data_IF_120317265054
#
_entry.id   IF_120317265054
#
_cell.length_a   1.000
_cell.length_b   1.000
_cell.length_c   1.000
_cell.angle_alpha   90.00
_cell.angle_beta   90.00
_cell.angle_gamma   90.00
#
_symmetry.space_group_name_H-M   'P 1'
#
loop_
_entity.id
_entity.type
_entity.pdbx_description
1 polymer ?
#
# COMPACT_ATOMS: atom_id res chain seq x y z
N UNK A 1 -49.03 18.44 -12.12
CA UNK A 1 -49.58 16.78 -12.43
C UNK A 1 -47.80 16.57 -12.47
N UNK A 2 -47.48 16.07 -11.83
CA UNK A 2 -45.99 14.97 -11.22
C UNK A 2 -44.40 15.40 -12.13
N UNK A 3 -44.11 15.34 -11.39
CA UNK A 3 -42.67 15.24 -11.19
C UNK A 3 -42.19 14.10 -11.91
N UNK A 4 -40.58 14.13 -12.28
CA UNK A 4 -39.85 13.66 -11.67
C UNK A 4 -38.41 13.39 -12.85
N UNK A 5 -37.63 13.54 -12.81
CA UNK A 5 -35.97 12.59 -13.27
C UNK A 5 -34.97 13.34 -14.13
N UNK A 6 -34.44 14.37 -13.98
CA UNK A 6 -32.97 14.08 -13.50
C UNK A 6 -32.30 13.77 -12.60
N UNK A 7 -31.81 12.93 -12.52
CA UNK A 7 -30.73 12.20 -11.44
C UNK A 7 -29.76 11.35 -11.87
N UNK A 8 -28.66 11.99 -12.12
CA UNK A 8 -27.28 11.46 -11.86
C UNK A 8 -26.52 9.98 -12.51
N UNK A 9 -25.66 10.27 -13.39
CA UNK A 9 -24.19 9.30 -13.97
C UNK A 9 -24.27 8.25 -12.85
N UNK A 10 -24.26 8.82 -11.23
CA UNK A 10 -23.78 8.27 -10.39
C UNK A 10 -24.00 6.84 -9.90
N UNK A 11 -25.00 5.61 -10.27
CA UNK A 11 -24.75 4.63 -9.97
C UNK A 11 -24.31 3.56 -11.15
N UNK A 12 -23.29 4.01 -11.90
CA UNK A 12 -22.84 3.06 -12.75
C UNK A 12 -21.30 3.25 -12.79
N UNK A 13 -20.43 3.70 -11.90
CA UNK A 13 -19.38 4.54 -11.39
C UNK A 13 -19.32 3.06 -10.20
N UNK A 14 -20.24 3.17 -9.43
CA UNK A 14 -20.28 2.28 -8.40
C UNK A 14 -20.06 0.64 -8.24
N UNK A 15 -20.02 0.65 -9.58
CA UNK A 15 -20.13 -1.19 -9.46
C UNK A 15 -18.52 -1.84 -11.08
N UNK A 16 -17.89 -0.97 -10.54
CA UNK A 16 -16.57 -1.68 -10.91
C UNK A 16 -15.90 -2.48 -10.12
N UNK A 17 -16.47 -3.19 -9.48
CA UNK A 17 -16.53 -3.61 -7.87
C UNK A 17 -16.11 -4.77 -7.58
N UNK A 18 -16.13 -5.34 -8.83
CA UNK A 18 -16.05 -6.84 -8.92
C UNK A 18 -14.71 -8.06 -9.32
N UNK A 19 -13.77 -7.31 -9.10
CA UNK A 19 -12.62 -8.15 -10.83
C UNK A 19 -11.75 -8.94 -10.26
N UNK A 20 -10.98 -9.07 -9.01
CA UNK A 20 -10.22 -9.78 -8.92
C UNK A 20 -10.47 -10.73 -7.43
N UNK A 21 -11.65 -11.19 -7.26
CA UNK A 21 -12.49 -11.77 -6.01
C UNK A 21 -11.98 -13.34 -6.00
N UNK A 22 -11.43 -13.53 -5.21
CA UNK A 22 -11.53 -14.41 -3.99
C UNK A 22 -12.95 -14.39 -2.75
N UNK A 23 -13.26 -14.70 -3.17
CA UNK A 23 -14.61 -15.11 -2.10
C UNK A 23 -16.01 -13.89 -2.70
N UNK A 24 -17.09 -15.08 -3.30
CA UNK A 24 -18.39 -15.08 -3.14
C UNK A 24 -18.66 -14.92 -1.61
N UNK A 25 -19.73 -13.99 -1.45
CA UNK A 25 -20.42 -13.54 -0.36
C UNK A 25 -21.65 -12.01 -0.56
N UNK A 26 -22.62 -12.13 -0.62
CA UNK A 26 -23.47 -11.49 -0.67
C UNK A 26 -23.39 -10.00 0.52
N UNK A 27 -23.32 -9.07 0.19
CA UNK A 27 -23.55 -7.94 1.05
C UNK A 27 -24.97 -7.56 1.20
N UNK A 28 -25.57 -8.36 1.86
CA UNK A 28 -26.79 -7.43 2.60
C UNK A 28 -26.53 -6.20 3.84
N UNK A 29 -27.05 -5.26 3.11
CA UNK A 29 -26.49 -4.03 4.43
C UNK A 29 -28.03 -4.66 5.13
N UNK A 30 -27.02 -5.21 6.51
CA UNK A 30 -28.21 -5.09 7.51
C UNK A 30 -27.65 -4.19 8.56
N UNK A 31 -29.08 -2.86 8.23
CA UNK A 31 -29.32 -1.83 9.04
C UNK A 31 -29.55 -1.92 10.39
N UNK A 32 -28.45 -3.35 10.67
CA UNK A 32 -28.87 -3.43 12.22
C UNK A 32 -27.81 -4.48 12.87
N UNK A 33 -26.73 -4.35 12.56
CA UNK A 33 -25.82 -4.90 13.87
C UNK A 33 -25.56 -3.94 14.69
N UNK A 34 -26.08 -4.46 15.89
CA UNK A 34 -26.42 -4.28 17.03
C UNK A 34 -24.51 -3.71 17.60
N UNK A 35 -24.76 -1.97 17.24
CA UNK A 35 -23.42 -1.87 17.83
C UNK A 35 -23.19 -2.50 19.39
N UNK A 36 -22.01 -3.70 19.21
CA UNK A 36 -21.55 -4.33 20.02
C UNK A 36 -21.17 -2.90 21.31
N UNK A 37 -21.29 -2.74 22.89
CA UNK A 37 -20.37 -1.49 23.40
C UNK A 37 -19.72 -1.23 23.29
N UNK A 38 -19.06 -1.02 22.50
CA UNK A 38 -17.54 -0.37 22.02
C UNK A 38 -17.69 0.88 23.06
N UNK A 39 -17.16 1.60 23.70
CA UNK A 39 -17.19 2.82 24.31
C UNK A 39 -16.36 3.33 24.05
N UNK A 40 -15.56 3.54 23.03
CA UNK A 40 -14.68 4.63 22.31
C UNK A 40 -16.07 3.92 20.82
N UNK A 41 -16.57 5.36 20.11
CA UNK A 41 -17.13 5.53 19.00
C UNK A 41 -16.67 5.46 17.51
N UNK A 42 -15.58 4.55 17.61
CA UNK A 42 -14.96 4.17 16.69
C UNK A 42 -14.93 2.61 15.83
N UNK A 43 -14.83 2.30 14.81
CA UNK A 43 -15.19 0.38 14.12
C UNK A 43 -13.94 0.49 13.09
N UNK A 44 -13.20 0.12 13.44
CA UNK A 44 -11.87 -0.63 12.58
C UNK A 44 -11.92 -1.89 11.91
N UNK A 45 -11.88 -2.00 10.47
CA UNK A 45 -11.75 -2.96 9.45
C UNK A 45 -10.34 -3.45 8.90
N UNK A 46 -10.07 -4.08 10.17
CA UNK A 46 -8.62 -4.46 10.20
C UNK A 46 -8.58 -5.72 8.70
N UNK A 47 -9.40 -6.40 8.65
CA UNK A 47 -9.60 -7.16 7.58
C UNK A 47 -9.22 -6.63 6.32
N UNK A 48 -9.36 -5.76 5.95
CA UNK A 48 -8.98 -4.94 4.73
C UNK A 48 -7.47 -5.28 4.86
N UNK A 49 -6.60 -5.32 5.81
CA UNK A 49 -5.14 -5.33 5.76
C UNK A 49 -5.16 -6.60 5.26
N UNK A 50 -5.01 -7.33 4.22
CA UNK A 50 -4.89 -9.20 4.23
C UNK A 50 -3.51 -8.92 4.03
N UNK A 51 -2.18 -9.36 4.02
CA UNK A 51 -0.96 -8.96 3.46
C UNK A 51 -0.42 -10.05 2.13
N UNK A 52 0.37 -9.88 1.77
CA UNK A 52 0.16 -10.59 0.43
C UNK A 52 0.79 -12.14 1.01
N UNK A 53 -0.21 -13.02 -0.09
CA UNK A 53 -0.17 -14.84 0.43
C UNK A 53 0.13 -15.12 -1.60
N UNK A 54 1.65 -15.06 -1.40
CA UNK A 54 1.53 -15.54 -3.27
C UNK A 54 1.38 -16.78 -3.13
N UNK A 55 0.17 -16.61 -4.26
CA UNK A 55 -0.17 -17.79 -4.87
C UNK A 55 0.79 -18.56 -5.81
N UNK A 56 0.73 -19.88 -5.72
CA UNK A 56 1.66 -20.72 -6.13
C UNK A 56 1.48 -20.88 -7.86
N UNK A 57 0.81 -19.89 -8.55
CA UNK A 57 0.93 -19.42 -9.86
C UNK A 57 2.24 -18.16 -10.27
N UNK A 58 2.66 -18.34 -11.58
CA UNK A 58 3.40 -17.10 -12.10
C UNK A 58 3.14 -16.26 -11.72
N UNK A 59 2.06 -15.65 -11.71
CA UNK A 59 1.47 -14.22 -10.92
C UNK A 59 0.57 -13.83 -9.99
N UNK A 60 0.87 -15.00 -8.99
CA UNK A 60 0.15 -14.91 -7.73
C UNK A 60 0.25 -13.13 -6.85
N UNK A 61 1.71 -12.87 -7.14
CA UNK A 61 2.18 -11.77 -6.39
C UNK A 61 1.39 -10.94 -6.97
N UNK A 62 1.17 -10.37 -8.62
CA UNK A 62 0.40 -9.29 -8.98
C UNK A 62 -1.08 -9.11 -8.42
N UNK A 63 -1.73 -10.09 -8.65
CA UNK A 63 -3.16 -9.83 -7.83
C UNK A 63 -3.20 -9.54 -6.53
N UNK A 64 -2.27 -10.21 -5.48
CA UNK A 64 -2.68 -9.52 -4.00
C UNK A 64 -1.93 -8.32 -4.05
N UNK A 65 -0.79 -8.13 -4.82
CA UNK A 65 0.10 -6.88 -4.38
C UNK A 65 -1.43 -5.67 -4.53
N UNK A 66 -1.72 -5.67 -5.58
CA UNK A 66 -3.01 -4.63 -6.04
C UNK A 66 -3.73 -4.99 -5.02
N UNK A 67 -4.61 -6.76 -4.59
CA UNK A 67 -5.88 -6.04 -3.12
C UNK A 67 -4.90 -5.67 -2.31
N UNK A 68 -3.99 -6.24 -1.92
CA UNK A 68 -3.43 -5.52 -0.74
C UNK A 68 -3.25 -4.03 -0.23
N UNK A 69 -2.59 -3.34 -1.42
CA UNK A 69 -2.61 -1.44 -1.84
C UNK A 69 -4.01 -1.08 -1.61
N UNK A 70 -5.13 -1.52 -2.03
CA UNK A 70 -6.29 -1.49 -2.16
C UNK A 70 -7.13 -1.57 -0.55
N UNK A 71 -6.72 -2.61 -0.20
CA UNK A 71 -7.30 -2.61 1.43
C UNK A 71 -6.51 -1.98 2.27
N UNK A 72 -5.16 -0.99 2.30
CA UNK A 72 -4.79 -0.37 3.21
C UNK A 72 -5.34 1.29 2.58
N UNK A 73 -5.85 1.22 1.58
CA UNK A 73 -5.97 2.97 0.50
C UNK A 73 -8.03 2.72 1.55
N UNK A 74 -8.59 1.63 1.22
CA UNK A 74 -10.18 1.91 1.54
C UNK A 74 -10.01 1.94 3.54
N UNK A 75 -8.45 1.11 4.25
CA UNK A 75 -8.30 1.63 5.61
C UNK A 75 -7.97 2.71 6.17
N UNK A 76 -7.40 3.65 5.37
CA UNK A 76 -7.33 4.82 5.85
C UNK A 76 -8.39 5.62 5.82
N UNK A 77 -9.26 5.84 4.56
CA UNK A 77 -10.86 6.45 4.19
C UNK A 77 -11.50 6.22 5.35
N UNK A 78 -11.83 4.27 5.73
CA UNK A 78 -12.52 3.81 6.37
C UNK A 78 -12.01 4.85 8.08
N UNK A 79 -10.68 4.98 8.26
CA UNK A 79 -10.26 5.60 9.25
C UNK A 79 -11.12 6.87 9.59
N UNK A 80 -10.60 8.08 8.48
CA UNK A 80 -10.64 9.36 8.18
C UNK A 80 -12.94 9.38 8.41
N UNK A 81 -13.00 8.73 7.34
CA UNK A 81 -14.52 8.69 7.71
C UNK A 81 -15.42 8.13 9.11
N UNK A 82 -14.83 7.35 9.29
CA UNK A 82 -15.38 6.60 10.95
C UNK A 82 -15.35 7.56 11.68
N UNK A 83 -13.99 8.39 11.17
CA UNK A 83 -13.96 9.96 12.83
C UNK A 83 -14.84 10.52 13.04
N UNK A 84 -14.88 11.72 11.12
CA UNK A 84 -15.52 12.16 10.84
C UNK A 84 -16.83 11.91 11.06
N UNK A 85 -17.58 11.07 10.93
CA UNK A 85 -19.02 10.44 11.58
C UNK A 85 -19.24 11.31 12.37
N UNK A 86 -18.22 10.69 13.47
CA UNK A 86 -18.88 10.91 15.20
C UNK A 86 -18.69 12.51 15.37
N UNK A 87 -19.59 13.77 15.02
CA UNK A 87 -19.43 15.00 15.75
C UNK A 87 -19.02 14.96 17.19
N UNK A 88 -19.52 14.33 17.77
CA UNK A 88 -18.94 14.43 19.21
C UNK A 88 -17.22 14.40 19.60
N UNK A 89 -17.11 13.09 18.96
CA UNK A 89 -15.72 12.83 19.10
C UNK A 89 -14.41 13.84 17.79
N UNK A 90 -15.27 14.19 17.04
CA UNK A 90 -14.71 15.71 16.20
C UNK A 90 -13.97 16.77 17.04
N UNK A 91 -15.67 17.10 17.97
CA UNK A 91 -15.24 18.57 18.24
C UNK A 91 -14.70 18.20 19.90
N UNK A 92 -14.35 17.34 20.62
CA UNK A 92 -13.71 17.06 21.37
C UNK A 92 -12.00 16.69 21.21
N UNK A 93 -12.00 15.93 19.72
CA UNK A 93 -10.37 15.81 19.51
C UNK A 93 -9.66 17.20 18.57
N UNK A 94 -10.44 18.07 18.02
CA UNK A 94 -10.11 19.45 17.91
C UNK A 94 -9.36 20.03 18.49
N UNK A 95 -8.00 20.63 18.45
CA UNK A 95 -6.81 21.13 19.32
C UNK A 95 -6.52 20.71 20.67
N UNK A 96 -6.98 19.50 20.78
CA UNK A 96 -6.90 18.26 22.09
C UNK A 96 -6.71 17.25 21.86
N UNK A 97 -6.21 16.13 22.85
CA UNK A 97 -5.95 14.86 22.75
C UNK A 97 -7.06 13.93 23.54
N UNK A 98 -7.71 13.25 22.76
CA UNK A 98 -8.76 12.39 23.28
C UNK A 98 -7.91 11.21 23.52
N UNK A 99 -8.08 10.29 24.96
CA UNK A 99 -7.40 9.00 25.07
C UNK A 99 -8.31 7.99 26.22
N UNK A 100 -8.45 7.16 25.31
CA UNK A 100 -9.31 5.51 25.90
C UNK A 100 -8.27 4.61 26.08
N UNK A 101 -8.47 3.87 27.09
CA UNK A 101 -7.73 2.71 27.80
C UNK A 101 -8.40 1.34 27.45
N UNK A 102 -7.48 0.47 26.92
CA UNK A 102 -8.10 -1.04 27.28
C UNK A 102 -9.44 -1.49 26.60
N UNK A 103 -9.31 -0.78 24.96
CA UNK A 103 -10.26 -1.29 24.63
C UNK A 103 -9.97 -2.00 23.12
N UNK A 104 -11.24 -3.05 22.79
CA UNK A 104 -11.48 -3.79 22.25
C UNK A 104 -11.64 -2.87 20.90
N UNK A 105 -11.23 -3.03 19.74
CA UNK A 105 -11.35 -2.24 18.23
C UNK A 105 -11.23 -3.06 17.51
N UNK A 106 -11.99 -2.31 16.24
CA UNK A 106 -11.56 -3.58 15.10
C UNK A 106 -12.11 -4.87 15.34
N UNK A 107 -12.12 -5.75 13.74
CA UNK A 107 -12.47 -7.29 13.50
C UNK A 107 -11.56 -8.51 14.19
N UNK A 108 -10.11 -8.16 14.38
CA UNK A 108 -9.02 -8.67 14.55
C UNK A 108 -8.94 -9.04 15.86
N UNK A 109 -9.65 -8.90 17.04
CA UNK A 109 -9.34 -9.34 18.54
C UNK A 109 -8.21 -8.42 19.34
N UNK A 110 -8.07 -7.34 18.72
CA UNK A 110 -6.72 -6.45 19.34
C UNK A 110 -7.73 -5.58 20.57
N UNK A 111 -6.59 -5.74 21.37
CA UNK A 111 -7.24 -4.30 22.56
C UNK A 111 -6.02 -3.79 22.72
N UNK A 112 -6.76 -2.09 22.71
CA UNK A 112 -5.90 -1.05 22.56
C UNK A 112 -6.07 0.00 23.38
N UNK A 113 -4.55 1.04 24.15
CA UNK A 113 -5.08 2.02 24.50
C UNK A 113 -4.88 3.26 22.90
N UNK A 114 -5.78 3.92 23.06
CA UNK A 114 -6.17 4.74 21.94
C UNK A 114 -5.57 6.37 21.88
N UNK A 115 -5.26 6.75 21.25
CA UNK A 115 -5.04 8.24 21.44
C UNK A 115 -5.54 8.75 19.83
N UNK A 116 -6.24 10.14 20.12
CA UNK A 116 -6.65 10.76 18.77
C UNK A 116 -6.56 12.47 19.29
N UNK A 117 -6.13 12.98 17.95
CA UNK A 117 -5.43 14.37 17.97
C UNK A 117 -5.98 14.99 16.72
N UNK A 118 -6.95 15.94 16.72
CA UNK A 118 -7.43 16.42 15.23
C UNK A 118 -7.33 17.92 15.06
N UNK A 119 -6.51 18.72 14.33
CA UNK A 119 -6.68 20.04 13.62
C UNK A 119 -5.84 20.98 14.71
N UNK A 120 -4.55 20.16 15.13
CA UNK A 120 -3.29 20.82 15.95
C UNK A 120 -2.62 21.66 15.40
N UNK A 121 -3.22 23.05 14.57
CA UNK A 121 -2.68 23.85 13.82
C UNK A 121 -1.88 24.97 14.53
N UNK A 122 -0.05 25.01 13.91
CA UNK A 122 0.83 25.82 14.73
C UNK A 122 1.46 24.96 15.62
N UNK A 123 2.11 23.67 15.82
CA UNK A 123 2.45 22.81 16.23
C UNK A 123 2.15 21.59 16.00
N UNK A 124 2.02 21.28 14.50
CA UNK A 124 1.82 20.18 13.78
C UNK A 124 2.56 18.88 14.18
N UNK A 125 2.22 17.83 13.55
CA UNK A 125 3.12 16.52 13.81
C UNK A 125 4.17 16.08 12.84
N UNK A 126 5.26 15.97 13.02
CA UNK A 126 6.58 15.66 12.20
C UNK A 126 7.18 14.33 12.05
N UNK A 127 6.42 13.32 11.60
CA UNK A 127 6.94 11.88 11.30
C UNK A 127 7.78 12.06 10.27
N UNK A 128 8.40 11.17 10.77
CA UNK A 128 9.73 11.07 9.20
C UNK A 128 9.56 9.47 8.78
N UNK A 129 9.50 9.47 7.25
CA UNK A 129 9.20 8.08 6.75
C UNK A 129 10.40 7.65 5.55
N UNK A 130 10.15 6.49 5.09
CA UNK A 130 10.86 6.00 3.93
C UNK A 130 10.64 6.66 3.10
N UNK A 131 9.97 7.61 2.61
CA UNK A 131 9.01 8.06 1.11
C UNK A 131 9.59 9.39 1.05
N UNK A 132 9.75 10.38 2.12
CA UNK A 132 10.64 11.86 2.14
C UNK A 132 12.01 11.84 2.83
N UNK A 133 12.49 12.90 2.99
CA UNK A 133 13.47 13.17 3.40
C UNK A 133 13.10 15.18 3.61
N UNK A 134 12.35 15.29 3.59
CA UNK A 134 12.09 16.72 4.09
C UNK A 134 11.16 16.73 5.17
N UNK A 135 11.09 17.85 6.31
CA UNK A 135 10.30 17.70 7.28
C UNK A 135 8.59 17.63 6.30
N UNK A 136 7.89 17.01 6.97
CA UNK A 136 6.25 16.97 6.59
C UNK A 136 5.48 16.80 7.90
N UNK A 137 4.41 17.89 7.26
CA UNK A 137 3.55 18.54 8.87
C UNK A 137 2.21 17.37 8.77
N UNK A 138 1.51 17.17 9.54
CA UNK A 138 0.21 16.50 9.30
C UNK A 138 -0.16 17.24 10.63
N UNK A 139 -1.97 17.95 10.57
CA UNK A 139 -2.77 18.22 11.47
C UNK A 139 -3.14 17.39 12.79
N UNK A 140 -3.41 16.43 12.19
CA UNK A 140 -3.97 15.18 12.72
C UNK A 140 -3.42 13.68 13.41
N UNK A 141 -3.64 13.09 14.41
CA UNK A 141 -2.88 12.02 14.85
C UNK A 141 -3.90 11.12 15.23
N UNK A 142 -3.70 9.89 14.81
CA UNK A 142 -4.24 8.58 15.80
C UNK A 142 -3.26 7.53 16.02
N UNK A 143 -2.87 7.11 17.28
CA UNK A 143 -2.44 6.13 17.62
C UNK A 143 -2.85 4.84 18.43
N UNK A 144 -2.96 3.73 17.96
CA UNK A 144 -3.32 2.11 18.86
C UNK A 144 -2.02 2.11 19.57
N UNK A 145 -1.90 1.79 20.67
CA UNK A 145 -0.98 1.19 21.52
C UNK A 145 -1.78 -0.40 22.08
N UNK A 146 -0.58 -1.35 22.07
CA UNK A 146 -1.53 -2.68 22.18
C UNK A 146 -1.13 -2.60 23.96
N UNK A 147 -2.52 -2.59 24.64
CA UNK A 147 -3.07 -2.41 26.07
C UNK A 147 -2.10 -3.27 27.21
N UNK A 148 -1.89 -2.16 28.07
CA UNK A 148 -1.06 -3.01 29.41
C UNK A 148 0.57 -3.00 28.36
N UNK A 149 0.86 -2.86 27.36
CA UNK A 149 2.17 -2.83 27.13
C UNK A 149 2.75 -1.52 26.45
N UNK A 150 4.30 -1.46 26.23
CA UNK A 150 4.94 -0.32 24.91
C UNK A 150 4.87 -0.31 23.91
N UNK A 151 4.13 -1.61 23.30
CA UNK A 151 3.88 -1.85 21.78
C UNK A 151 2.91 -0.95 21.02
N UNK A 152 4.10 -0.35 19.94
CA UNK A 152 2.45 0.72 18.91
C UNK A 152 2.29 -0.60 18.08
N UNK A 153 1.00 -0.79 17.98
CA UNK A 153 0.43 -1.32 17.08
C UNK A 153 -0.31 -0.49 15.64
N UNK A 154 -0.21 1.03 15.73
CA UNK A 154 -0.92 1.85 14.58
C UNK A 154 -0.60 3.15 14.74
N UNK A 155 -0.47 3.58 14.06
CA UNK A 155 -0.04 5.52 13.96
C UNK A 155 -0.06 5.82 12.40
N UNK A 156 -0.91 6.84 12.69
CA UNK A 156 -1.57 7.38 11.54
C UNK A 156 -1.44 9.06 11.65
N UNK A 157 -1.04 9.70 10.54
CA UNK A 157 -0.73 11.38 10.43
C UNK A 157 -1.60 11.40 9.47
N UNK A 158 -2.57 12.54 9.08
CA UNK A 158 -3.11 12.73 7.86
C UNK A 158 -3.55 14.61 7.93
N UNK A 159 -3.25 15.21 6.82
CA UNK A 159 -4.35 16.31 6.53
C UNK A 159 -5.52 16.07 6.39
N UNK A 160 -6.29 17.10 6.83
CA UNK A 160 -7.57 17.42 6.84
C UNK A 160 -7.88 17.12 5.33
N UNK A 161 -7.56 17.41 4.28
CA UNK A 161 -7.70 16.58 2.69
C UNK A 161 -6.42 16.22 2.74
N UNK A 162 -6.26 14.89 2.55
CA UNK A 162 -4.58 14.22 1.63
C UNK A 162 -4.96 14.05 0.20
N UNK A 163 -5.82 14.46 -0.23
CA UNK A 163 -5.92 14.43 -1.24
C UNK A 163 -5.35 16.10 -2.40
N UNK A 164 -5.34 17.17 -1.14
CA UNK A 164 -5.14 18.26 -1.75
C UNK A 164 -3.33 18.06 -2.69
N UNK A 165 -3.74 18.74 -3.85
CA UNK A 165 -2.22 19.14 -4.47
C UNK A 165 -1.30 19.59 -3.86
N UNK A 166 -0.19 19.38 -3.77
CA UNK A 166 0.90 20.05 -2.95
C UNK A 166 0.65 20.10 -1.88
N UNK A 167 -0.29 19.34 -0.78
CA UNK A 167 -0.48 18.88 0.66
C UNK A 167 0.94 18.07 1.13
N UNK A 168 0.92 17.63 2.43
CA UNK A 168 1.75 16.58 2.85
C UNK A 168 1.06 15.28 3.26
N UNK A 169 -0.26 15.07 3.32
CA UNK A 169 -1.02 13.96 2.30
C UNK A 169 -1.27 13.17 3.81
N UNK A 170 -1.07 11.69 3.79
CA UNK A 170 -1.31 10.46 5.18
C UNK A 170 0.07 9.68 5.24
N UNK A 171 0.28 9.87 6.28
CA UNK A 171 1.01 8.57 6.66
C UNK A 171 0.41 7.57 7.89
N UNK A 172 0.31 6.03 7.26
CA UNK A 172 0.13 4.72 8.37
C UNK A 172 0.96 4.19 8.54
N UNK A 173 1.36 3.97 9.39
CA UNK A 173 2.27 2.81 10.12
C UNK A 173 1.49 1.92 11.00
N UNK A 174 1.49 0.47 10.67
CA UNK A 174 0.96 -0.26 10.98
C UNK A 174 1.81 -1.63 11.64
N UNK A 175 1.21 -2.82 12.35
CA UNK A 175 2.01 -3.72 12.22
C UNK A 175 0.55 -5.08 12.40
N UNK A 176 0.92 -5.67 11.57
CA UNK A 176 0.28 -6.92 10.98
C UNK A 176 -0.64 -7.53 12.67
N UNK A 177 0.06 -8.05 12.87
CA UNK A 177 -0.09 -9.52 14.26
C UNK A 177 -0.38 -8.51 15.78
N UNK A 178 -0.16 -7.25 15.64
CA UNK A 178 -0.27 -6.31 17.04
C UNK A 178 -1.68 -5.80 16.59
N UNK A 179 -2.58 -5.15 15.71
CA UNK A 179 -3.70 -4.60 15.11
C UNK A 179 -4.86 -6.12 15.13
N UNK A 180 -4.62 -7.08 14.38
CA UNK A 180 -5.30 -8.03 14.20
C UNK A 180 -4.63 -9.83 14.94
N UNK A 181 -4.46 -10.07 16.03
CA UNK A 181 -3.58 -11.02 16.50
C UNK A 181 -4.50 -12.05 16.52
N UNK A 182 -6.00 -12.07 16.30
CA UNK A 182 -6.85 -13.25 15.88
C UNK A 182 -6.26 -14.10 14.54
N UNK A 183 -6.13 -12.73 13.42
CA UNK A 183 -6.03 -12.83 11.89
C UNK A 183 -4.87 -13.35 11.36
N UNK A 184 -3.52 -12.81 12.23
CA UNK A 184 -2.40 -12.63 11.35
C UNK A 184 -1.42 -12.83 12.21
N UNK A 185 -0.68 -14.15 11.99
CA UNK A 185 0.85 -14.13 12.68
C UNK A 185 2.05 -13.26 12.18
N UNK A 186 1.97 -12.84 10.84
CA UNK A 186 2.51 -11.57 10.25
C UNK A 186 3.21 -10.72 11.16
N UNK A 187 4.64 -10.70 11.40
CA UNK A 187 5.50 -9.81 11.92
C UNK A 187 5.83 -8.20 11.53
N UNK A 188 5.38 -7.93 10.14
CA UNK A 188 5.73 -7.03 9.30
C UNK A 188 5.10 -5.84 9.95
N UNK A 189 5.90 -4.62 10.32
CA UNK A 189 5.51 -3.08 10.17
C UNK A 189 5.41 -2.58 8.71
N UNK A 190 3.91 -2.12 8.38
CA UNK A 190 4.13 -1.55 7.22
C UNK A 190 3.99 -0.67 7.15
N UNK A 191 4.54 0.37 6.37
CA UNK A 191 4.69 2.19 6.37
C UNK A 191 3.65 2.42 4.85
N UNK A 192 2.38 2.93 4.83
CA UNK A 192 1.55 3.19 3.55
C UNK A 192 1.81 4.67 3.84
N UNK A 193 2.21 5.87 2.38
CA UNK A 193 1.72 7.09 2.53
C UNK A 193 1.47 7.34 1.07
N UNK A 194 0.08 8.11 1.33
CA UNK A 194 -0.89 8.78 0.50
C UNK A 194 -0.49 10.32 0.12
N UNK A 195 0.27 10.61 -1.46
CA UNK A 195 -0.32 12.26 -1.57
C UNK A 195 -0.82 11.97 -3.06
N UNK A 196 -1.11 13.81 -2.91
CA UNK A 196 -1.29 14.27 -4.45
C UNK A 196 -0.34 15.01 -4.61
N UNK A 197 0.48 14.91 -6.09
CA UNK A 197 2.00 15.68 -6.47
C UNK A 197 1.04 17.34 -6.85
N UNK A 198 1.89 17.85 -6.79
CA UNK A 198 1.84 18.88 -7.48
C UNK A 198 2.01 18.79 -9.13
N UNK A 199 1.46 18.38 -9.72
CA UNK A 199 1.72 18.32 -11.18
C UNK A 199 2.22 19.80 -11.63
N UNK A 200 1.25 20.85 -12.17
CA UNK A 200 0.94 22.08 -11.98
C UNK A 200 2.01 23.10 -12.12
N UNK A 201 2.97 22.82 -10.97
CA UNK A 201 3.59 23.76 -10.14
C UNK A 201 4.98 23.02 -10.60
N UNK A 202 4.83 21.69 -10.37
CA UNK A 202 6.40 21.20 -9.69
C UNK A 202 6.94 20.57 -11.06
N UNK A 203 8.20 21.25 -11.21
CA UNK A 203 9.23 21.02 -12.69
C UNK A 203 9.09 19.56 -12.90
N UNK A 204 9.29 18.73 -11.80
CA UNK A 204 9.52 17.37 -11.41
C UNK A 204 8.78 16.61 -12.36
N UNK A 205 7.19 16.93 -12.67
CA UNK A 205 5.99 16.30 -12.93
C UNK A 205 5.83 17.06 -14.59
N UNK A 206 6.64 18.20 -15.10
CA UNK A 206 6.49 18.69 -16.19
C UNK A 206 6.33 17.45 -17.63
N UNK A 207 7.31 17.17 -17.20
CA UNK A 207 7.13 15.70 -18.25
C UNK A 207 5.77 14.42 -18.48
N UNK A 208 5.53 14.64 -17.07
CA UNK A 208 4.05 14.08 -16.08
C UNK A 208 2.92 14.36 -16.16
N UNK A 209 2.25 15.71 -16.74
CA UNK A 209 1.58 16.73 -16.72
C UNK A 209 0.15 16.63 -15.94
N UNK A 210 -0.15 14.94 -15.97
CA UNK A 210 -1.25 14.41 -15.83
C UNK A 210 -1.40 13.43 -14.53
N UNK A 211 -0.33 13.35 -13.68
CA UNK A 211 0.54 12.97 -12.79
C UNK A 211 -1.15 12.90 -11.85
N UNK A 212 -1.64 11.82 -10.90
CA UNK A 212 -2.44 11.48 -9.76
C UNK A 212 -2.24 11.19 -8.99
N UNK A 213 -3.10 10.78 -7.68
CA UNK A 213 -2.75 10.26 -6.35
C UNK A 213 -1.57 9.24 -6.47
N UNK A 214 -0.63 9.16 -5.90
CA UNK A 214 0.34 8.42 -5.45
C UNK A 214 0.19 7.88 -4.19
N UNK A 215 0.32 6.26 -4.04
CA UNK A 215 0.28 5.72 -3.09
C UNK A 215 1.67 4.73 -2.81
N UNK A 216 2.06 4.64 -2.04
CA UNK A 216 3.56 3.91 -1.65
C UNK A 216 2.97 2.97 -0.52
N UNK A 217 3.44 1.82 -0.27
CA UNK A 217 3.78 0.19 0.72
C UNK A 217 4.78 0.15 1.04
N UNK A 218 5.56 0.38 1.87
CA UNK A 218 6.90 -0.16 2.51
C UNK A 218 6.75 -0.89 3.43
N UNK A 219 7.75 -2.04 3.61
CA UNK A 219 7.03 -3.10 5.02
C UNK A 219 8.56 -3.57 5.59
N UNK A 220 9.06 -3.72 6.52
CA UNK A 220 9.97 -4.58 7.16
C UNK A 220 9.32 -5.68 8.06
N UNK A 221 9.91 -6.74 8.03
CA UNK A 221 9.77 -8.08 8.38
C UNK A 221 8.75 -9.24 7.55
N UNK A 222 8.70 -10.13 8.57
CA UNK A 222 8.23 -11.66 7.45
C UNK A 222 6.83 -11.09 7.06
N UNK A 223 5.97 -11.52 6.26
CA UNK A 223 4.88 -11.16 5.68
C UNK A 223 3.72 -12.40 6.14
N UNK A 224 4.19 -13.38 6.78
CA UNK A 224 4.11 -14.92 6.86
C UNK A 224 4.72 -16.01 8.03
N UNK A 225 4.08 -16.69 8.55
CA UNK A 225 4.89 -17.79 8.80
C UNK A 225 4.56 -18.72 8.16
N UNK A 226 3.69 -18.97 7.70
CA UNK A 226 2.84 -20.43 6.89
C UNK A 226 3.30 -20.51 5.68
N UNK A 227 4.76 -20.12 4.96
CA UNK A 227 5.15 -20.15 3.94
C UNK A 227 6.29 -19.73 3.80
N UNK A 228 7.54 -20.29 3.03
CA UNK A 228 8.89 -19.94 2.55
C UNK A 228 9.22 -18.23 2.53
N UNK A 229 8.09 -18.46 1.34
CA UNK A 229 8.14 -17.08 0.80
C UNK A 229 7.71 -15.85 1.69
N UNK A 230 6.73 -15.90 2.58
CA UNK A 230 6.37 -15.56 3.77
C UNK A 230 7.02 -14.86 4.67
N UNK A 231 7.62 -16.19 5.17
CA UNK A 231 9.00 -15.94 6.29
C UNK A 231 10.01 -14.78 5.65
N UNK A 232 10.57 -15.06 4.25
CA UNK A 232 11.66 -14.58 3.88
C UNK A 232 11.18 -13.42 2.88
N UNK A 233 10.31 -12.65 2.60
CA UNK A 233 9.83 -11.58 1.94
C UNK A 233 9.62 -10.49 2.78
N UNK A 234 11.11 -10.40 3.54
CA UNK A 234 11.01 -9.38 4.37
C UNK A 234 11.24 -8.02 4.16
N UNK A 235 11.48 -7.75 3.27
CA UNK A 235 11.47 -6.16 2.60
C UNK A 235 10.73 -6.13 1.26
N UNK A 236 10.13 -4.67 1.18
CA UNK A 236 9.60 -4.49 -0.17
C UNK A 236 9.11 -3.15 -0.31
N UNK A 237 8.65 -2.37 -1.07
CA UNK A 237 8.07 -1.38 -2.22
C UNK A 237 7.34 -1.38 -2.80
N UNK A 238 5.89 -1.10 -2.53
CA UNK A 238 4.59 -1.11 -3.89
C UNK A 238 4.38 0.03 -4.11
N UNK A 239 4.28 0.19 -5.07
CA UNK A 239 4.00 2.63 -5.57
C UNK A 239 3.07 2.26 -6.42
N UNK A 240 1.84 2.80 -6.23
CA UNK A 240 0.58 2.71 -6.93
C UNK A 240 0.81 4.39 -7.74
N UNK A 241 0.24 5.16 -8.78
CA UNK A 241 0.20 5.83 -9.57
C UNK A 241 -0.89 5.67 -10.20
N UNK A 242 -1.64 6.96 -10.42
CA UNK A 242 -3.09 7.09 -11.33
C UNK A 242 -2.26 7.96 -12.23
N UNK A 243 -2.69 8.10 -13.94
CA UNK A 243 -2.10 8.22 -14.62
C UNK A 243 -2.72 8.60 -15.61
N UNK A 244 -2.35 9.59 -16.86
CA UNK A 244 -3.66 9.82 -18.13
C UNK A 244 -4.61 10.59 -17.41
N UNK A 245 -4.99 11.24 -16.71
CA UNK A 245 -6.03 12.06 -16.16
C UNK A 245 -6.92 10.34 -15.42
N UNK A 246 -6.31 10.07 -15.03
CA UNK A 246 -6.90 8.74 -13.98
C UNK A 246 -7.85 7.64 -15.16
N UNK A 247 -7.45 7.53 -15.78
CA UNK A 247 -7.74 6.43 -16.82
C UNK A 247 -6.76 5.01 -17.01
N UNK A 248 -5.86 5.97 -16.61
CA UNK A 248 -4.41 4.06 -16.36
C UNK A 248 -3.90 4.72 -14.80
N UNK A 249 -4.17 3.22 -14.03
CA UNK A 249 -3.47 2.78 -12.98
C UNK A 249 -2.30 2.15 -13.45
N UNK A 250 -1.16 2.45 -12.48
CA UNK A 250 0.30 2.19 -12.75
C UNK A 250 1.01 1.74 -11.30
N UNK A 251 1.42 0.22 -11.64
CA UNK A 251 1.97 -0.52 -10.74
C UNK A 251 3.53 -0.90 -10.77
N UNK A 252 4.16 -0.73 -9.38
CA UNK A 252 5.68 -1.11 -9.44
C UNK A 252 5.84 -1.82 -8.05
N UNK A 253 6.55 -2.58 -8.31
CA UNK A 253 7.43 -3.06 -7.00
C UNK A 253 8.66 -3.61 -7.12
N UNK A 254 9.21 -3.61 -6.11
CA UNK A 254 10.51 -4.32 -6.11
C UNK A 254 10.43 -5.13 -4.23
N UNK A 255 10.86 -6.66 -4.61
CA UNK A 255 10.59 -7.93 -3.18
C UNK A 255 12.38 -8.02 -2.82
N UNK A 256 12.47 -7.37 -1.77
CA UNK A 256 14.14 -8.43 -1.34
C UNK A 256 12.94 -9.61 -0.83
N UNK A 257 14.08 -10.76 -0.87
CA UNK A 257 13.77 -12.05 -0.68
C UNK A 257 14.97 -12.22 -0.40
N UNK A 258 15.02 -13.30 1.00
CA UNK A 258 16.73 -13.91 1.84
C UNK A 258 17.37 -14.51 0.73
N UNK A 259 18.36 -14.38 0.58
CA UNK A 259 19.29 -15.85 -0.22
C UNK A 259 19.37 -17.20 0.11
N UNK A 260 18.83 -17.33 1.36
CA UNK A 260 18.61 -18.75 2.04
C UNK A 260 17.41 -19.28 2.20
N UNK A 261 16.35 -18.49 1.39
CA UNK A 261 14.52 -19.24 1.51
C UNK A 261 14.81 -20.42 0.29
N UNK A 262 13.96 -21.97 0.60
CA UNK A 262 14.53 -22.32 0.19
C UNK A 262 13.19 -22.69 -1.10
N UNK A 263 12.98 -22.06 -1.76
CA UNK A 263 12.06 -21.64 -2.88
C UNK A 263 12.08 -22.95 -3.89
N UNK A 264 13.56 -23.46 -4.11
CA UNK A 264 13.77 -25.05 -4.68
C UNK A 264 13.83 -26.08 -3.52
N UNK A 265 13.59 -27.03 -2.70
CA UNK A 265 13.53 -28.33 -1.99
C UNK A 265 14.17 -29.28 -2.48
N UNK A 266 15.52 -28.94 -3.78
CA UNK A 266 15.84 -30.47 -4.44
C UNK A 266 17.64 -30.14 -2.78
N UNK A 267 17.83 -31.36 -2.84
CA UNK A 267 18.84 -31.73 -1.61
C UNK A 267 20.47 -31.17 -2.15
N UNK A 268 20.20 -30.97 -3.67
CA UNK A 268 21.70 -30.14 -4.12
C UNK A 268 21.42 -28.93 -4.25
N UNK A 269 20.38 -27.93 -3.88
CA UNK A 269 20.13 -26.63 -3.90
C UNK A 269 19.04 -26.46 -2.55
N UNK A 270 19.54 -26.98 -1.17
CA UNK A 270 18.90 -26.88 -0.29
C UNK A 270 18.96 -25.36 0.79
N UNK A 271 18.38 -25.05 0.88
CA UNK A 271 18.44 -23.42 1.66
C UNK A 271 18.88 -22.35 0.49
N UNK A 272 18.63 -22.53 -0.66
CA UNK A 272 19.04 -21.46 -1.88
C UNK A 272 17.61 -20.70 -2.45
N UNK A 273 17.98 -19.47 -2.55
CA UNK A 273 16.70 -18.88 -3.06
C UNK A 273 16.30 -19.17 -4.73
N UNK A 274 15.31 -18.71 -5.44
CA UNK A 274 15.17 -18.82 -6.95
C UNK A 274 16.65 -19.51 -7.85
N UNK A 275 17.59 -18.19 -7.69
CA UNK A 275 18.48 -17.77 -8.94
C UNK A 275 19.24 -18.78 -8.40
N UNK A 276 19.86 -20.25 -8.57
CA UNK A 276 20.83 -21.24 -8.74
C UNK A 276 21.86 -20.67 -9.40
N UNK A 277 23.74 -20.71 -8.53
CA UNK A 277 23.46 -21.41 -7.48
C UNK A 277 23.66 -20.25 -6.30
N UNK A 278 23.35 -19.23 -6.76
CA UNK A 278 23.37 -17.93 -5.74
C UNK A 278 23.30 -18.05 -4.30
N UNK A 279 23.75 -16.97 -3.53
CA UNK A 279 23.49 -16.84 -1.70
C UNK A 279 23.11 -15.40 -1.40
N UNK A 280 23.28 -14.67 -2.65
CA UNK A 280 23.06 -13.37 -2.29
C UNK A 280 21.51 -12.90 -1.73
N UNK A 281 20.93 -12.12 -1.60
CA UNK A 281 19.42 -11.81 -1.76
C UNK A 281 19.09 -11.56 -3.14
N UNK A 282 17.35 -12.15 -3.31
CA UNK A 282 17.01 -12.15 -4.44
C UNK A 282 15.85 -10.58 -4.37
N UNK A 283 15.69 -10.26 -5.61
CA UNK A 283 14.88 -8.86 -5.80
C UNK A 283 14.02 -9.46 -6.53
N UNK A 284 12.62 -9.40 -6.42
CA UNK A 284 11.77 -9.48 -7.06
C UNK A 284 11.13 -7.94 -7.73
N UNK A 285 11.04 -8.14 -9.04
CA UNK A 285 10.89 -6.66 -9.95
C UNK A 285 9.37 -6.95 -9.97
N UNK A 286 7.91 -6.34 -10.29
CA UNK A 286 6.97 -6.51 -11.17
C UNK A 286 6.91 -4.70 -11.29
N UNK A 287 6.07 -4.87 -12.89
CA UNK A 287 5.47 -3.93 -13.36
C UNK A 287 3.97 -3.64 -13.74
N UNK A 288 3.16 -2.98 -13.96
CA UNK A 288 1.96 -3.48 -14.25
C UNK A 288 0.91 -2.01 -14.60
N UNK A 289 0.35 -1.47 -16.10
CA UNK A 289 -0.64 -0.95 -16.35
C UNK A 289 -1.63 -1.40 -16.31
N UNK A 290 -3.06 -0.53 -16.27
CA UNK A 290 -4.27 -1.09 -15.72
C UNK A 290 -5.12 -0.02 -16.49
N UNK A 291 -6.22 -0.50 -17.58
CA UNK A 291 -7.02 0.50 -17.71
C UNK A 291 -7.97 0.62 -16.57
N UNK A 292 -7.98 1.46 -16.62
CA UNK A 292 -9.67 2.14 -15.22
C UNK A 292 -11.02 2.14 -15.91
N UNK A 293 -11.26 1.99 -17.00
CA UNK A 293 -12.29 1.53 -18.02
C UNK A 293 -12.77 0.66 -18.91
N UNK A 294 -13.82 0.35 -19.26
CA UNK A 294 -13.85 -0.81 -19.87
C UNK A 294 -13.60 -2.55 -19.39
N UNK A 295 -12.87 -3.19 -20.07
CA UNK A 295 -12.68 -4.79 -19.00
C UNK A 295 -11.30 -4.44 -18.34
N UNK A 296 -10.98 -3.47 -17.84
CA UNK A 296 -10.00 -3.16 -17.04
C UNK A 296 -8.47 -4.33 -17.29
N UNK A 297 -8.50 -4.11 -18.88
CA UNK A 297 -7.58 -4.97 -18.72
C UNK A 297 -6.18 -4.24 -18.58
N UNK A 298 -5.01 -5.45 -17.94
CA UNK A 298 -3.70 -5.14 -17.77
C UNK A 298 -2.80 -5.74 -18.06
N UNK A 299 -1.84 -5.48 -18.65
CA UNK A 299 -0.29 -5.84 -18.96
C UNK A 299 0.91 -5.68 -17.89
N UNK A 300 1.34 -6.67 -17.49
CA UNK A 300 2.38 -6.79 -16.57
C UNK A 300 3.18 -7.54 -16.92
N UNK A 301 4.77 -7.02 -16.11
CA UNK A 301 6.24 -7.29 -16.61
C UNK A 301 7.01 -7.76 -15.44
N UNK A 302 7.46 -8.83 -15.34
CA UNK A 302 8.01 -8.85 -14.19
C UNK A 302 9.49 -9.68 -14.18
N UNK A 303 10.30 -9.65 -13.21
CA UNK A 303 11.71 -10.35 -13.49
C UNK A 303 12.42 -10.74 -11.73
N UNK A 304 12.97 -11.13 -12.08
CA UNK A 304 13.99 -12.23 -10.78
C UNK A 304 15.52 -11.92 -10.93
N UNK A 305 16.34 -10.78 -9.78
CA UNK A 305 17.65 -10.90 -9.88
C UNK A 305 18.63 -10.94 -8.66
N UNK A 306 19.27 -11.67 -8.84
CA UNK A 306 20.33 -12.18 -7.45
C UNK A 306 21.12 -10.44 -6.91
N UNK A 307 21.25 -10.52 -6.34
CA UNK A 307 22.25 -9.41 -5.54
C UNK A 307 22.13 -8.00 -6.12
N UNK A 308 21.27 -7.79 -7.00
CA UNK A 308 21.42 -6.47 -7.11
C UNK A 308 19.47 -6.09 -7.81
N UNK A 309 19.13 -4.86 -7.55
CA UNK A 309 18.34 -4.39 -8.49
C UNK A 309 18.21 -3.20 -9.72
N UNK A 310 19.13 -4.10 -10.94
CA UNK A 310 19.82 -3.40 -11.77
C UNK A 310 18.91 -2.39 -12.74
N UNK A 311 19.19 -0.95 -12.77
CA UNK A 311 18.63 -0.09 -13.69
C UNK A 311 19.39 0.69 -14.70
N UNK A 312 19.06 1.18 -16.07
CA UNK A 312 17.60 1.19 -16.15
C UNK A 312 17.45 -0.54 -16.21
N UNK A 313 16.05 -1.31 -16.43
CA UNK A 313 15.72 -2.50 -16.29
C UNK A 313 15.57 -2.68 -17.79
N UNK A 314 16.54 -3.86 -18.46
CA UNK A 314 16.80 -4.21 -20.13
C UNK A 314 16.09 -5.27 -19.86
N UNK A 315 15.65 -5.82 -21.24
CA UNK A 315 14.78 -7.43 -21.53
C UNK A 315 15.86 -8.41 -20.86
N UNK A 316 16.88 -8.14 -20.43
CA UNK A 316 17.68 -9.08 -19.88
C UNK A 316 17.37 -9.20 -18.05
N UNK A 317 16.35 -8.22 -17.86
CA UNK A 317 15.70 -8.15 -16.42
C UNK A 317 14.45 -8.59 -16.30
N UNK A 318 13.75 -8.98 -17.02
CA UNK A 318 12.58 -9.53 -17.26
C UNK A 318 12.77 -11.29 -17.20
N UNK A 319 14.02 -11.50 -16.93
CA UNK A 319 14.39 -13.00 -16.92
C UNK A 319 14.08 -13.05 -15.16
N UNK A 320 13.78 -14.53 -15.22
CA UNK A 320 14.10 -15.47 -13.89
C UNK A 320 15.45 -16.03 -13.83
N UNK A 321 16.44 -14.95 -13.03
CA UNK A 321 17.60 -15.15 -12.32
C UNK A 321 18.52 -15.48 -14.12
N UNK A 322 17.98 -14.93 -15.03
CA UNK A 322 18.76 -14.60 -16.46
C UNK A 322 18.57 -16.35 -17.45
N UNK A 323 17.50 -16.97 -16.88
CA UNK A 323 17.51 -18.10 -16.95
C UNK A 323 16.00 -18.31 -18.13
N UNK A 324 14.97 -17.33 -17.78
CA UNK A 324 13.76 -17.51 -18.44
C UNK A 324 12.88 -16.16 -19.03
N UNK A 325 12.73 -15.77 -19.93
CA UNK A 325 11.99 -14.60 -19.97
C UNK A 325 10.28 -14.84 -19.50
N UNK A 326 10.00 -13.56 -18.82
CA UNK A 326 8.39 -13.80 -18.39
C UNK A 326 7.49 -13.19 -19.35
N UNK A 327 8.39 -12.18 -20.56
CA UNK A 327 7.32 -11.77 -21.65
C UNK A 327 6.62 -10.65 -20.60
N UNK A 328 5.42 -10.82 -21.18
CA UNK A 328 4.57 -10.12 -20.80
C UNK A 328 3.13 -10.90 -20.06
N UNK A 329 2.30 -10.74 -19.07
CA UNK A 329 1.08 -11.15 -18.65
C UNK A 329 -0.18 -10.10 -18.95
N UNK A 330 -1.24 -10.90 -18.83
CA UNK A 330 -1.92 -10.08 -19.54
C UNK A 330 -3.12 -10.67 -18.59
N UNK A 331 -4.14 -9.73 -18.38
CA UNK A 331 -5.32 -10.09 -17.07
C UNK A 331 -6.71 -9.19 -17.29
N UNK A 332 -7.54 -9.57 -17.06
CA UNK A 332 -8.68 -8.73 -17.67
C UNK A 332 -9.34 -8.90 -16.57
N UNK A 333 -10.75 -8.30 -16.54
CA UNK A 333 -12.08 -8.14 -15.32
C UNK A 333 -11.98 -9.81 -14.87
N UNK A 334 -11.68 -10.95 -15.50
CA UNK A 334 -11.90 -12.32 -14.79
C UNK A 334 -10.73 -13.19 -14.92
N UNK A 335 -9.71 -12.00 -14.51
CA UNK A 335 -8.21 -12.58 -13.98
C UNK A 335 -7.19 -12.86 -15.23
N UNK A 336 -6.84 -14.17 -15.32
CA UNK A 336 -5.52 -14.25 -15.83
C UNK A 336 -5.87 -14.62 -17.02
N UNK A 337 -4.93 -14.10 -18.04
CA UNK A 337 -5.82 -14.41 -19.16
C UNK A 337 -4.40 -15.30 -19.89
N UNK A 338 -3.39 -14.57 -20.20
CA UNK A 338 -2.36 -15.35 -20.97
C UNK A 338 -0.81 -14.55 -19.97
N UNK A 339 0.19 -15.87 -20.13
CA UNK A 339 1.49 -15.41 -20.04
C UNK A 339 2.63 -15.28 -21.52
N UNK A 340 3.48 -14.90 -21.18
CA UNK A 340 4.82 -15.45 -22.20
C UNK A 340 4.37 -14.61 -23.88
N UNK A 341 3.27 -13.71 -23.66
CA UNK A 341 2.59 -13.09 -24.89
C UNK A 341 3.83 -11.78 -25.30
N UNK A 342 4.38 -12.33 -26.50
CA UNK A 342 5.42 -11.49 -27.05
C UNK A 342 4.51 -9.87 -27.36
N UNK A 343 5.66 -8.49 -27.13
CA UNK A 343 5.41 -7.44 -27.09
C UNK A 343 4.21 -6.62 -28.43
N UNK A 344 4.87 -7.79 -29.08
CA UNK A 344 3.91 -7.44 -30.68
C UNK A 344 2.46 -8.27 -30.68
N UNK A 345 2.10 -8.92 -29.92
CA UNK A 345 1.23 -10.18 -29.49
C UNK A 345 0.61 -9.54 -28.63
N UNK A 346 0.91 -8.35 -27.67
CA UNK A 346 -0.31 -7.50 -27.10
C UNK A 346 -1.74 -7.02 -27.33
N UNK A 347 -2.77 -7.26 -26.92
CA UNK A 347 -3.88 -6.84 -27.70
C UNK A 347 -4.35 -4.98 -27.73
N UNK A 348 -4.64 -4.46 -28.70
CA UNK A 348 -4.61 -3.04 -28.83
C UNK A 348 -5.69 -2.41 -27.48
N UNK A 349 -6.49 -3.65 -26.75
CA UNK A 349 -7.33 -3.09 -25.96
C UNK A 349 -6.61 -3.28 -24.70
N UNK A 350 -5.59 -3.64 -24.50
CA UNK A 350 -4.60 -3.40 -23.50
C UNK A 350 -3.79 -2.38 -22.94
N UNK A 351 -3.01 -2.29 -22.18
CA UNK A 351 -2.40 -0.80 -22.18
C UNK A 351 -0.88 -1.49 -23.19
N UNK A 352 -0.31 -0.84 -23.69
CA UNK A 352 0.77 -1.10 -24.68
C UNK A 352 1.86 -1.93 -23.88
N UNK A 353 2.66 -2.90 -24.55
CA UNK A 353 3.85 -3.17 -24.03
C UNK A 353 5.06 -1.91 -24.02
N UNK A 354 5.16 -1.06 -24.57
CA UNK A 354 6.38 0.01 -24.56
C UNK A 354 5.85 0.93 -23.47
N UNK A 355 4.45 1.13 -23.07
CA UNK A 355 4.38 1.83 -22.03
C UNK A 355 4.74 0.93 -20.40
N UNK A 356 4.14 -0.24 -20.10
CA UNK A 356 4.86 -1.16 -19.50
C UNK A 356 6.61 -1.22 -19.45
N UNK A 357 7.06 -1.62 -20.29
CA UNK A 357 8.44 -1.28 -20.74
C UNK A 357 8.48 0.17 -20.29
N UNK A 358 8.24 1.39 -20.42
CA UNK A 358 9.18 2.03 -19.62
C UNK A 358 8.30 2.60 -18.01
N UNK A 359 7.35 1.70 -17.79
CA UNK A 359 7.07 1.57 -16.11
C UNK A 359 7.91 0.83 -15.56
N UNK A 360 8.63 -0.51 -16.06
CA UNK A 360 9.55 -1.45 -15.23
C UNK A 360 11.05 -0.64 -15.66
N UNK A 361 11.36 -0.08 -16.87
CA UNK A 361 12.54 0.47 -16.95
C UNK A 361 12.37 1.24 -15.68
N UNK A 362 11.87 1.82 -15.12
CA UNK A 362 12.23 2.96 -13.47
C UNK A 362 12.70 2.39 -12.59
N UNK A 363 12.29 0.92 -12.60
CA UNK A 363 12.45 0.09 -11.28
C UNK A 363 14.22 -0.30 -11.15
N UNK A 364 14.31 -0.03 -9.81
CA UNK A 364 15.83 0.26 -9.30
C UNK A 364 17.07 1.09 -9.45
N UNK A 365 15.69 2.26 -9.11
CA UNK A 365 16.34 3.90 -9.53
C UNK A 365 15.74 4.42 -8.43
N UNK A 366 15.81 5.88 -8.61
CA UNK A 366 14.92 6.80 -8.03
C UNK A 366 13.71 7.13 -8.56
N UNK A 367 13.64 7.08 -9.92
CA UNK A 367 11.91 6.87 -10.75
C UNK A 367 12.44 8.53 -11.39
N UNK A 368 11.04 8.95 -11.22
CA UNK A 368 10.32 9.89 -11.60
C UNK A 368 10.98 11.39 -10.65
N UNK A 369 11.12 10.55 -9.26
CA UNK A 369 10.98 12.03 -8.63
C UNK A 369 12.76 12.29 -8.16
N UNK A 370 13.51 11.35 -8.82
CA UNK A 370 14.94 11.52 -8.67
C UNK A 370 15.99 11.99 -7.50
N UNK A 371 15.96 13.24 -6.72
CA UNK A 371 16.08 13.44 -5.24
C UNK A 371 15.15 13.53 -4.45
N UNK A 372 14.13 13.53 -5.31
CA UNK A 372 12.82 14.16 -4.16
C UNK A 372 11.77 15.19 -5.55
N UNK A 373 10.58 15.14 -5.32
CA UNK A 373 10.06 16.16 -5.91
C UNK A 373 10.00 17.77 -5.26
N UNK A 374 9.41 18.03 -5.91
CA UNK A 374 9.17 19.55 -4.98
C UNK A 374 8.68 20.35 -3.96
N UNK A 375 8.07 19.26 -3.53
CA UNK A 375 8.68 18.62 -1.89
C UNK A 375 9.30 17.84 -1.01
N UNK A 376 9.78 17.60 -1.75
CA UNK A 376 10.79 16.44 -1.07
C UNK A 376 10.49 15.27 -0.99
N UNK A 377 9.76 14.71 -1.93
CA UNK A 377 9.31 12.77 -1.69
C UNK A 377 9.79 12.24 -2.85
N UNK A 378 10.41 11.32 -2.44
CA UNK A 378 10.95 10.16 -3.36
C UNK A 378 10.31 8.98 -3.07
N UNK A 379 8.72 8.77 -3.48
CA UNK A 379 7.99 7.94 -3.83
C UNK A 379 8.15 7.40 -4.78
N UNK A 380 8.63 6.89 -5.74
CA UNK A 380 9.16 6.01 -6.64
C UNK A 380 11.11 5.60 -6.53
N UNK A 381 11.49 5.46 -5.55
CA UNK A 381 13.01 5.34 -5.09
C UNK A 381 12.67 3.85 -4.76
N UNK A 382 12.91 2.94 -5.66
CA UNK A 382 13.26 1.72 -5.91
C UNK A 382 14.89 0.92 -5.76
N UNK A 383 15.58 1.65 -5.40
CA UNK A 383 17.13 1.33 -5.94
C UNK A 383 17.30 0.01 -4.93
N UNK A 384 18.16 -0.89 -5.00
CA UNK A 384 18.66 -1.92 -4.06
C UNK A 384 18.79 -0.93 -2.97
N UNK A 385 19.94 0.40 -2.46
CA UNK A 385 19.75 0.81 -1.23
C UNK A 385 18.97 1.23 -0.33
N UNK A 386 17.47 1.56 -1.04
CA UNK A 386 16.79 1.68 -0.48
C UNK A 386 15.79 0.66 0.09
N UNK A 387 15.59 -0.32 -0.68
CA UNK A 387 14.77 -1.46 -0.21
C UNK A 387 15.68 -2.19 0.48
N UNK A 388 16.98 -2.41 1.08
CA UNK A 388 17.57 -3.04 1.90
C UNK A 388 17.21 -2.11 3.10
N UNK A 389 17.34 -0.93 2.83
CA UNK A 389 17.52 -0.20 4.65
C UNK A 389 15.89 0.00 5.15
N UNK A 390 15.22 -1.01 4.29
CA UNK A 390 13.61 -0.69 4.63
C UNK A 390 13.38 -1.10 6.39
N UNK A 391 14.37 -1.84 6.23
CA UNK A 391 14.17 -2.01 8.27
C UNK A 391 14.99 -1.59 8.98
N UNK A 392 15.00 -0.36 8.58
CA UNK A 392 15.36 0.47 9.71
C UNK A 392 14.74 1.89 9.28
N UNK A 393 14.56 2.46 8.11
CA UNK A 393 13.00 2.99 7.73
C UNK A 393 12.02 2.81 8.08
N UNK A 394 11.18 1.71 7.99
CA UNK A 394 9.88 1.36 8.13
C UNK A 394 9.96 1.11 10.12
N UNK A 395 9.60 2.07 10.37
CA UNK A 395 8.98 2.26 11.93
C UNK A 395 8.61 2.95 12.50
N UNK A 396 7.56 2.00 13.65
CA UNK A 396 7.23 3.06 14.97
C UNK A 396 7.72 4.39 14.83
N UNK A 397 7.27 5.30 15.34
CA UNK A 397 7.95 6.58 15.91
C UNK A 397 7.57 6.68 17.21
N UNK A 398 8.26 7.75 17.93
CA UNK A 398 7.96 7.54 19.36
C UNK A 398 6.54 8.11 19.44
N UNK A 399 5.90 7.90 20.51
CA UNK A 399 4.33 8.30 20.93
C UNK A 399 4.67 9.49 21.13
N UNK A 400 3.41 10.36 20.20
CA UNK A 400 3.27 11.95 20.06
C UNK A 400 3.54 12.87 21.49
N UNK A 401 3.64 13.98 21.48
CA UNK A 401 2.91 14.55 22.78
C UNK A 401 1.90 15.13 23.04
N UNK A 402 0.94 14.67 24.42
CA UNK A 402 -0.43 15.40 24.03
C UNK A 402 -0.67 16.96 23.71
N UNK A 403 -1.65 16.85 23.22
CA UNK A 403 -2.10 18.83 22.48
C UNK A 403 -3.09 18.97 23.37
N UNK A 404 -3.29 20.56 23.72
CA UNK A 404 -4.13 21.18 24.93
C UNK A 404 -4.45 20.02 25.83
N UNK A 405 -6.38 20.03 26.21
CA UNK A 405 -6.33 19.34 27.26
C UNK A 405 -6.57 17.56 26.45
N UNK A 406 -5.93 16.88 27.97
CA UNK A 406 -6.27 15.55 27.55
C UNK A 406 -7.47 14.81 28.26
N UNK A 407 -8.45 14.07 27.14
CA UNK A 407 -9.74 13.94 27.43
C UNK A 407 -10.09 12.66 27.28
N UNK A 408 -10.54 12.17 28.79
CA UNK A 408 -10.33 10.82 28.49
C UNK A 408 -12.05 10.41 28.49
N UNK A 409 -12.26 9.40 27.25
CA UNK A 409 -13.62 8.58 27.12
C UNK A 409 -13.29 7.07 27.59
N UNK A 410 -13.99 6.27 28.64
CA UNK A 410 -14.20 5.32 28.88
C UNK A 410 -15.83 4.99 28.51
#
# INVERSE_FOLDING_TARGET
MKLHNRRSILPKVVLALLVFFGITAGFKFNSGAKKENTQFPLSLKFKLLQPLHASADEWGFVRQSATWARGNSLFMDDIIAGIQSNTLLVLLASGNTVTATNLSLGDGGGVFDVRLTLGNSGNEFQPNSSVYTTTKTFSNYLELKVAGTSDMALQFYWDDNPRLAGGDGALLIYNLARIAPSEWTAQATIESYVYMPDAVNDTTYSSFPNQGLIQTYSWAGPLGTDSELGLHAQRGRVILEEMDNQTVFCFKTVVRIDGTTNLFPLTSFANKALCQPGTSDEYYKLAYSQKLTGNLNVTAKSGWEEGAVTYPATPATDMICGLTEISYGLFDMNGFVRDRVDSSAVPSDYVSAARVDGLYGRIGSQGKSGSGDGQGVTWDDTSKLTIDGLNTSVTFKASEENVGSVIPVN
#
